data_IF_633762661204
#
_entry.id   IF_633762661204
#
_cell.length_a   1.000
_cell.length_b   1.000
_cell.length_c   1.000
_cell.angle_alpha   90.00
_cell.angle_beta   90.00
_cell.angle_gamma   90.00
#
_symmetry.space_group_name_H-M   'P 1'
#
loop_
_entity.id
_entity.type
_entity.pdbx_description
1 polymer ?
#
# COMPACT_ATOMS: atom_id res chain seq x y z
N UNK A 1 -20.26 -47.93 33.29
CA UNK A 1 -20.10 -46.12 33.27
C UNK A 1 -18.99 -45.93 32.95
N UNK A 2 -18.84 -45.87 31.55
CA UNK A 2 -17.24 -44.97 31.32
C UNK A 2 -18.17 -43.16 30.67
N UNK A 3 -17.36 -42.30 31.60
CA UNK A 3 -17.87 -40.91 30.84
C UNK A 3 -16.27 -40.50 30.14
N UNK A 4 -16.65 -40.63 28.65
CA UNK A 4 -15.70 -39.79 28.03
C UNK A 4 -16.12 -38.43 27.56
N UNK A 5 -14.84 -37.47 28.42
CA UNK A 5 -15.13 -35.80 27.92
C UNK A 5 -14.15 -35.44 27.10
N UNK A 6 -14.67 -34.86 25.72
CA UNK A 6 -13.93 -34.58 24.91
C UNK A 6 -14.13 -33.26 24.82
N UNK A 7 -12.79 -32.65 25.07
CA UNK A 7 -12.42 -31.48 24.90
C UNK A 7 -11.76 -31.11 23.99
N UNK A 8 -11.71 -30.43 22.84
CA UNK A 8 -11.57 -29.95 22.13
C UNK A 8 -10.51 -28.61 22.34
N UNK A 9 -9.44 -28.88 22.40
CA UNK A 9 -8.03 -27.79 22.10
C UNK A 9 -8.20 -26.94 20.70
N UNK A 10 -8.38 -25.74 21.21
CA UNK A 10 -7.54 -24.60 19.82
C UNK A 10 -6.05 -24.72 20.16
N UNK A 11 -5.68 -25.55 18.94
CA UNK A 11 -3.99 -24.98 19.00
C UNK A 11 -3.63 -24.31 18.90
N UNK A 12 -3.27 -23.46 19.84
CA UNK A 12 -1.85 -22.19 19.72
C UNK A 12 -0.98 -22.32 18.54
N UNK A 13 -1.21 -21.43 17.37
CA UNK A 13 -0.27 -22.00 16.39
C UNK A 13 0.81 -20.40 16.55
N UNK A 14 1.66 -20.95 17.28
CA UNK A 14 2.94 -20.22 18.10
C UNK A 14 4.20 -19.94 16.39
N UNK A 15 4.15 -18.97 16.55
CA UNK A 15 5.27 -18.51 15.60
C UNK A 15 6.54 -19.75 15.21
N UNK A 16 7.12 -19.91 15.05
CA UNK A 16 8.41 -20.71 15.29
C UNK A 16 9.36 -19.04 15.20
N UNK A 17 10.10 -19.46 16.12
CA UNK A 17 11.11 -18.41 16.56
C UNK A 17 12.29 -18.99 15.38
N UNK A 18 12.48 -18.52 14.73
CA UNK A 18 13.60 -18.33 13.38
C UNK A 18 15.24 -18.26 14.20
N UNK A 19 15.59 -18.94 14.68
CA UNK A 19 16.73 -19.23 15.40
C UNK A 19 17.84 -18.41 13.83
N UNK A 20 18.14 -17.25 13.38
CA UNK A 20 19.33 -17.30 12.64
C UNK A 20 20.77 -17.27 12.93
N UNK A 21 20.98 -18.70 12.49
CA UNK A 21 22.99 -19.01 12.71
C UNK A 21 23.21 -18.48 11.42
N UNK A 22 24.09 -17.33 12.24
CA UNK A 22 24.87 -16.29 11.09
C UNK A 22 26.07 -17.27 10.51
N UNK A 23 26.30 -17.74 9.24
CA UNK A 23 27.16 -18.15 8.62
C UNK A 23 27.76 -16.93 7.34
N UNK A 24 29.31 -16.98 8.15
CA UNK A 24 30.28 -15.96 7.19
C UNK A 24 30.34 -16.53 5.81
N UNK A 25 29.84 -15.99 5.16
CA UNK A 25 30.38 -16.21 3.40
C UNK A 25 30.90 -15.79 2.92
N UNK A 26 32.45 -16.31 2.15
CA UNK A 26 33.45 -15.00 1.81
C UNK A 26 32.77 -15.01 0.07
N UNK A 27 33.14 -14.06 -0.31
CA UNK A 27 33.17 -13.31 -1.73
C UNK A 27 33.75 -14.26 -2.49
N UNK A 28 33.74 -14.78 -3.85
CA UNK A 28 33.79 -14.05 -4.75
C UNK A 28 33.32 -14.30 -5.88
N UNK A 29 33.67 -13.13 -6.90
CA UNK A 29 33.17 -13.09 -8.39
C UNK A 29 32.36 -13.52 -9.19
N UNK A 30 31.72 -12.07 -10.08
CA UNK A 30 30.94 -12.85 -11.25
C UNK A 30 31.48 -13.16 -12.30
N UNK A 31 30.12 -14.04 -13.49
CA UNK A 31 30.27 -13.61 -14.76
C UNK A 31 29.25 -12.91 -15.09
N UNK A 32 29.72 -12.02 -16.63
CA UNK A 32 28.81 -12.08 -17.56
C UNK A 32 27.91 -12.51 -18.05
N UNK A 33 26.17 -12.53 -18.53
CA UNK A 33 25.45 -12.65 -19.73
C UNK A 33 24.36 -11.98 -19.67
N UNK A 34 24.75 -11.44 -20.79
CA UNK A 34 23.89 -11.62 -22.24
C UNK A 34 22.19 -11.67 -22.30
N UNK A 35 22.24 -10.28 -22.70
CA UNK A 35 20.76 -9.70 -22.67
C UNK A 35 19.47 -10.48 -24.07
N UNK A 36 18.51 -11.51 -23.66
CA UNK A 36 18.47 -11.59 -25.41
C UNK A 36 17.01 -10.88 -25.25
N UNK A 37 16.79 -10.51 -26.21
CA UNK A 37 15.54 -9.29 -26.86
C UNK A 37 14.34 -10.21 -26.98
N UNK A 38 13.60 -9.95 -26.49
CA UNK A 38 12.34 -10.45 -27.19
C UNK A 38 10.80 -9.66 -27.46
N UNK A 39 10.34 -9.16 -28.33
CA UNK A 39 9.49 -8.46 -29.24
C UNK A 39 8.20 -9.42 -29.09
N UNK A 40 7.20 -9.07 -28.13
CA UNK A 40 5.97 -9.25 -28.28
C UNK A 40 5.25 -8.16 -28.91
N UNK A 41 4.64 -8.16 -30.25
CA UNK A 41 3.59 -7.18 -30.42
C UNK A 41 2.43 -8.11 -30.14
N UNK A 42 1.22 -7.40 -29.36
CA UNK A 42 -0.05 -7.93 -29.50
C UNK A 42 -0.88 -6.42 -29.45
N UNK A 43 -1.29 -6.53 -30.80
CA UNK A 43 -2.53 -5.48 -31.62
C UNK A 43 -4.00 -6.13 -31.08
N UNK A 44 -4.62 -5.44 -29.91
CA UNK A 44 -6.43 -6.06 -29.98
C UNK A 44 -6.92 -4.32 -30.38
N UNK A 45 -7.72 -4.65 -31.51
CA UNK A 45 -8.59 -3.42 -31.66
C UNK A 45 -9.79 -4.01 -31.08
N UNK A 46 -10.35 -2.58 -30.23
CA UNK A 46 -11.78 -2.59 -29.58
C UNK A 46 -12.46 -2.52 -29.92
N UNK A 47 -13.68 -3.14 -30.57
CA UNK A 47 -14.72 -3.27 -31.70
C UNK A 47 -15.90 -2.35 -30.43
N UNK A 48 -16.31 -1.44 -30.31
CA UNK A 48 -17.06 -0.22 -29.54
C UNK A 48 -18.82 -0.96 -30.36
N UNK A 49 -19.43 -1.50 -29.56
CA UNK A 49 -20.74 -1.99 -30.06
C UNK A 49 -21.56 -0.82 -29.43
N UNK A 50 -21.85 -0.29 -29.65
CA UNK A 50 -23.46 0.97 -29.05
C UNK A 50 -24.71 -0.37 -29.21
N UNK A 51 -25.52 -0.58 -28.51
CA UNK A 51 -27.21 -0.40 -28.88
C UNK A 51 -28.03 -0.05 -27.23
N UNK A 52 -29.17 0.41 -28.21
CA UNK A 52 -29.88 1.74 -27.41
C UNK A 52 -30.98 0.83 -27.37
N UNK A 53 -32.17 1.20 -26.28
CA UNK A 53 -32.99 1.13 -26.40
C UNK A 53 -34.10 -0.76 -26.37
N UNK A 54 -35.28 -0.39 -25.16
CA UNK A 54 -36.29 -0.46 -25.57
C UNK A 54 -37.20 -0.66 -24.44
N UNK A 55 -38.31 -0.11 -24.13
CA UNK A 55 -39.59 -0.22 -23.33
C UNK A 55 -40.33 -1.27 -23.65
N UNK A 56 -41.21 -2.00 -23.00
CA UNK A 56 -42.56 -2.40 -23.21
C UNK A 56 -42.66 -3.59 -21.80
N UNK A 57 -43.83 -2.45 -20.83
CA UNK A 57 -45.40 -2.86 -21.20
C UNK A 57 -45.52 -4.00 -20.74
N UNK A 58 -46.51 -3.88 -19.73
CA UNK A 58 -47.51 -4.65 -19.49
C UNK A 58 -48.25 -6.22 -19.98
N UNK A 59 -48.17 -6.85 -18.89
CA UNK A 59 -49.25 -7.72 -18.67
C UNK A 59 -49.72 -8.09 -17.20
N UNK A 60 -51.68 -7.64 -17.17
CA UNK A 60 -52.33 -8.31 -15.85
C UNK A 60 -53.02 -9.32 -16.79
N UNK A 61 -53.44 -9.91 -15.50
CA UNK A 61 -54.73 -11.40 -15.53
C UNK A 61 -54.50 -12.47 -16.41
N UNK A 62 -54.20 -13.62 -15.31
CA UNK A 62 -55.13 -14.28 -15.17
C UNK A 62 -55.55 -15.29 -14.83
N UNK A 63 -56.03 -15.82 -13.40
CA UNK A 63 -56.87 -16.96 -12.49
C UNK A 63 -56.17 -18.30 -12.76
N UNK A 64 -56.29 -19.07 -11.65
CA UNK A 64 -56.77 -19.88 -11.06
C UNK A 64 -55.78 -21.54 -11.77
N UNK A 65 -55.30 -22.14 -10.28
CA UNK A 65 -55.59 -23.16 -9.96
C UNK A 65 -55.66 -23.22 -8.03
N UNK A 66 -56.87 -23.47 -7.43
CA UNK A 66 -57.23 -24.07 -6.48
C UNK A 66 -56.78 -25.41 -5.92
N UNK A 67 -55.86 -26.05 -5.05
CA UNK A 67 -55.96 -27.57 -4.87
C UNK A 67 -54.94 -27.66 -3.04
N UNK A 68 -56.01 -27.57 -2.35
CA UNK A 68 -55.45 -27.80 -1.09
C UNK A 68 -55.00 -29.30 -1.04
N UNK A 69 -53.54 -29.50 -0.13
CA UNK A 69 -53.52 -30.52 0.65
C UNK A 69 -52.57 -30.12 1.86
N UNK A 70 -53.45 -30.09 2.98
CA UNK A 70 -52.74 -30.19 4.40
C UNK A 70 -51.84 -30.97 4.77
N UNK A 71 -50.53 -30.43 5.55
CA UNK A 71 -49.26 -31.09 6.11
C UNK A 71 -48.80 -29.97 6.42
N UNK A 72 -49.29 -30.12 8.04
CA UNK A 72 -48.54 -29.31 9.18
C UNK A 72 -47.58 -29.84 9.60
N UNK A 73 -46.27 -29.43 9.04
CA UNK A 73 -44.76 -29.52 9.46
C UNK A 73 -44.14 -27.85 9.39
N UNK A 74 -44.67 -26.92 9.87
CA UNK A 74 -44.32 -26.02 10.20
C UNK A 74 -42.51 -25.92 11.51
N UNK A 75 -41.45 -26.65 11.34
CA UNK A 75 -40.59 -26.80 11.50
C UNK A 75 -39.96 -25.76 10.65
N UNK A 76 -40.74 -23.84 11.33
CA UNK A 76 -39.97 -22.81 10.91
C UNK A 76 -38.58 -22.96 11.72
N UNK A 77 -37.76 -23.69 10.95
CA UNK A 77 -36.14 -23.61 11.15
C UNK A 77 -35.67 -22.25 11.09
N UNK A 78 -35.75 -21.28 12.17
CA UNK A 78 -35.44 -20.33 13.12
C UNK A 78 -33.94 -20.63 12.41
N UNK A 79 -33.12 -20.35 10.81
CA UNK A 79 -32.74 -20.05 10.60
C UNK A 79 -32.07 -19.20 10.78
N UNK A 80 -31.30 -18.82 12.29
CA UNK A 80 -30.66 -17.72 13.48
C UNK A 80 -29.64 -17.41 12.26
N UNK A 81 -29.90 -16.26 11.46
CA UNK A 81 -28.87 -15.61 10.69
C UNK A 81 -27.78 -15.13 11.84
N UNK A 82 -26.47 -15.86 11.82
CA UNK A 82 -25.42 -15.75 12.56
C UNK A 82 -25.25 -14.23 12.61
N UNK A 83 -25.39 -13.64 13.38
CA UNK A 83 -25.14 -12.16 13.36
C UNK A 83 -23.82 -11.84 12.61
N UNK A 84 -23.52 -11.12 11.44
CA UNK A 84 -22.10 -11.16 11.03
C UNK A 84 -21.46 -10.09 12.00
N UNK A 85 -20.02 -11.05 12.47
CA UNK A 85 -19.23 -10.47 13.38
C UNK A 85 -18.43 -9.59 12.58
N UNK A 86 -18.45 -8.37 12.71
CA UNK A 86 -17.60 -7.16 12.43
C UNK A 86 -15.92 -7.33 12.96
N UNK A 87 -15.54 -7.46 11.80
CA UNK A 87 -13.84 -7.69 11.58
C UNK A 87 -13.30 -6.81 11.18
N UNK A 88 -11.90 -6.36 11.34
CA UNK A 88 -11.40 -5.31 10.52
C UNK A 88 -9.36 -5.88 10.88
N UNK A 89 -9.22 -5.43 10.08
CA UNK A 89 -7.30 -5.56 9.73
C UNK A 89 -6.68 -4.04 9.90
N UNK A 90 -5.44 -4.23 10.74
CA UNK A 90 -4.92 -2.76 11.20
C UNK A 90 -3.89 -2.80 10.02
N UNK A 91 -4.08 -1.65 9.17
CA UNK A 91 -2.98 -1.39 8.46
C UNK A 91 -2.30 -0.31 8.92
N UNK A 92 -0.75 -0.46 8.70
CA UNK A 92 0.60 0.83 9.23
C UNK A 92 0.96 0.87 8.23
N UNK A 93 1.60 2.42 7.72
CA UNK A 93 2.26 3.13 7.25
C UNK A 93 3.54 3.73 7.92
N UNK A 94 4.85 3.15 7.61
CA UNK A 94 6.04 4.44 7.52
C UNK A 94 6.00 5.22 7.48
N UNK A 95 5.38 6.28 8.02
CA UNK A 95 5.46 7.78 7.87
C UNK A 95 6.90 8.30 7.97
N UNK A 96 7.69 7.73 6.74
CA UNK A 96 9.18 8.72 6.40
C UNK A 96 8.84 10.31 5.80
N UNK A 97 8.83 10.80 7.22
CA UNK A 97 9.23 12.47 7.26
C UNK A 97 10.71 12.36 6.64
N UNK A 98 10.80 13.12 5.63
CA UNK A 98 12.40 13.86 5.14
C UNK A 98 13.15 13.84 6.09
N UNK A 99 12.92 14.27 7.48
CA UNK A 99 13.59 14.55 8.35
C UNK A 99 13.37 13.45 9.16
N UNK A 100 14.87 12.83 9.79
CA UNK A 100 14.95 11.63 10.44
C UNK A 100 14.23 11.13 11.76
N UNK A 101 13.56 12.45 12.51
CA UNK A 101 13.49 13.15 13.53
C UNK A 101 11.93 12.90 13.66
N UNK A 102 10.82 12.19 12.72
CA UNK A 102 9.57 12.51 12.98
C UNK A 102 9.14 10.95 12.42
N UNK A 103 9.70 9.78 12.40
CA UNK A 103 9.26 8.69 11.89
C UNK A 103 7.87 8.11 12.60
N UNK A 104 7.15 8.52 12.47
CA UNK A 104 5.60 8.04 12.53
C UNK A 104 4.79 7.16 12.34
N UNK A 105 4.68 5.97 13.24
CA UNK A 105 3.62 5.27 12.48
C UNK A 105 2.28 5.66 12.27
N UNK A 106 1.90 5.64 11.10
CA UNK A 106 0.44 5.92 10.27
C UNK A 106 -0.44 4.80 10.64
N UNK A 107 -1.32 4.95 11.57
CA UNK A 107 -2.23 3.77 11.93
C UNK A 107 -3.96 3.91 11.02
N UNK A 108 -4.33 3.10 10.93
CA UNK A 108 -5.63 2.86 10.30
C UNK A 108 -6.46 1.10 9.79
N UNK A 109 -7.56 1.74 10.34
CA UNK A 109 -8.28 0.39 10.60
C UNK A 109 -8.99 0.39 9.07
N UNK A 110 -8.98 -0.92 8.97
CA UNK A 110 -9.80 -1.46 7.15
C UNK A 110 -10.77 -2.19 7.71
N UNK A 111 -12.23 -2.10 7.76
CA UNK A 111 -12.62 -3.40 7.96
C UNK A 111 -13.02 -4.46 6.90
N UNK A 112 -12.91 -5.69 7.22
CA UNK A 112 -13.07 -7.10 6.36
C UNK A 112 -14.42 -7.33 6.56
N UNK A 113 -15.47 -6.67 7.05
CA UNK A 113 -16.62 -7.47 6.64
C UNK A 113 -17.64 -7.38 5.19
N UNK A 114 -17.67 -8.40 4.68
CA UNK A 114 -18.50 -8.42 3.78
C UNK A 114 -17.31 -7.87 2.27
N UNK A 115 -16.08 -7.74 2.15
CA UNK A 115 -15.46 -6.86 1.67
C UNK A 115 -14.97 -8.11 0.88
N UNK A 116 -14.71 -7.81 -0.84
CA UNK A 116 -14.21 -7.98 -1.82
C UNK A 116 -12.51 -8.14 -1.72
N UNK A 117 -11.72 -8.34 -2.46
CA UNK A 117 -10.47 -8.46 -2.48
C UNK A 117 -10.34 -6.98 -3.15
N UNK A 118 -10.64 -6.78 -4.12
CA UNK A 118 -10.21 -5.10 -4.95
C UNK A 118 -11.04 -3.77 -3.71
N UNK A 119 -11.71 -4.30 -2.84
CA UNK A 119 -12.42 -3.37 -2.46
C UNK A 119 -10.94 -3.05 -1.38
N UNK A 120 -10.90 -4.11 -0.60
CA UNK A 120 -9.68 -3.96 0.34
C UNK A 120 -8.39 -3.27 -0.29
N UNK A 121 -7.74 -3.64 -1.43
CA UNK A 121 -6.36 -3.12 -1.71
C UNK A 121 -7.17 -1.38 -2.36
N UNK A 122 -8.29 -1.43 -2.84
CA UNK A 122 -8.70 0.03 -2.77
C UNK A 122 -8.84 1.30 -1.85
N UNK A 123 -9.07 0.47 -0.64
CA UNK A 123 -9.25 1.51 0.41
C UNK A 123 -7.50 1.29 0.96
N UNK A 124 -6.95 0.29 0.85
CA UNK A 124 -5.19 -0.19 1.20
C UNK A 124 -4.58 1.07 1.04
N UNK A 125 -4.83 1.09 -1.02
CA UNK A 125 -4.43 2.41 -1.51
C UNK A 125 -4.29 3.93 -0.90
N UNK A 126 -6.18 3.85 -0.42
CA UNK A 126 -6.73 5.11 0.15
C UNK A 126 -6.19 5.74 1.54
N UNK A 127 -6.26 4.75 2.60
CA UNK A 127 -5.10 4.54 3.84
C UNK A 127 -3.66 5.08 3.36
N UNK A 128 -2.85 4.37 2.19
CA UNK A 128 -1.45 4.77 2.03
C UNK A 128 -1.23 5.80 1.53
N UNK A 129 -2.08 6.62 0.52
CA UNK A 129 -1.99 7.70 0.07
C UNK A 129 -2.27 8.91 1.46
N UNK A 130 -3.47 8.62 2.06
CA UNK A 130 -3.63 9.78 3.40
C UNK A 130 -2.52 9.32 4.48
N UNK A 131 -1.95 8.67 4.50
CA UNK A 131 -0.73 8.61 5.64
C UNK A 131 0.80 9.37 5.28
N UNK A 132 0.55 8.86 3.88
CA UNK A 132 2.26 9.59 3.05
C UNK A 132 1.57 11.01 2.71
N UNK A 133 0.54 11.06 2.43
CA UNK A 133 0.08 12.58 1.91
C UNK A 133 0.40 12.12 0.25
N UNK A 134 -0.91 12.81 -0.33
CA UNK A 134 -1.05 12.84 -1.99
C UNK A 134 0.36 13.36 -3.00
N UNK A 135 0.63 14.71 -2.62
CA UNK A 135 2.04 15.29 -3.31
C UNK A 135 2.67 14.35 -2.89
N UNK A 136 3.39 13.82 -1.94
CA UNK A 136 4.46 13.13 -1.25
C UNK A 136 4.64 11.69 -2.00
N UNK A 137 3.05 11.40 -2.16
CA UNK A 137 2.78 9.94 -3.07
C UNK A 137 3.45 10.01 -4.62
N UNK A 138 2.79 11.25 -5.15
CA UNK A 138 3.14 11.31 -6.23
C UNK A 138 4.43 11.42 -6.55
N UNK A 139 5.09 12.04 -5.68
CA UNK A 139 6.57 13.05 -6.10
C UNK A 139 7.28 12.21 -4.96
N UNK A 140 7.22 10.63 -4.68
CA UNK A 140 8.27 10.16 -3.93
C UNK A 140 8.58 9.41 -4.85
N UNK A 141 10.48 9.35 -4.51
CA UNK A 141 11.51 8.44 -5.01
C UNK A 141 10.47 7.35 -4.33
N UNK A 142 10.09 7.18 -3.67
CA UNK A 142 9.48 5.17 -2.59
C UNK A 142 8.34 5.10 -3.25
N UNK A 143 7.93 3.91 -3.48
CA UNK A 143 6.57 3.38 -4.17
C UNK A 143 5.94 2.82 -3.37
N UNK A 144 4.97 2.26 -3.31
CA UNK A 144 4.04 0.75 -2.47
C UNK A 144 5.06 -0.17 -2.85
N UNK A 145 5.49 -1.35 -2.23
CA UNK A 145 6.26 -2.12 -3.18
C UNK A 145 5.75 -3.60 -2.24
N UNK A 146 4.79 -3.80 -1.53
CA UNK A 146 3.96 -4.54 -0.63
C UNK A 146 4.01 -4.46 1.15
N UNK A 147 3.45 -5.63 1.63
CA UNK A 147 2.89 -5.53 3.19
C UNK A 147 3.65 -6.70 3.59
N UNK A 148 4.05 -6.34 4.92
CA UNK A 148 5.00 -6.89 5.95
C UNK A 148 4.00 -7.59 7.19
N UNK A 149 3.29 -9.00 7.48
CA UNK A 149 2.87 -8.66 8.45
C UNK A 149 3.57 -9.11 9.76
N UNK A 150 2.60 -8.16 10.85
CA UNK A 150 3.60 -8.08 12.23
C UNK A 150 2.30 -8.22 13.25
N UNK A 151 3.15 -8.85 14.60
CA UNK A 151 2.30 -8.71 15.46
C UNK A 151 3.11 -7.85 16.62
N UNK A 152 2.03 -6.67 17.45
CA UNK A 152 2.38 -5.94 18.30
C UNK A 152 1.62 -5.99 19.35
N UNK A 153 2.94 -6.00 20.26
CA UNK A 153 2.64 -6.53 21.82
C UNK A 153 2.46 -5.31 22.39
N UNK A 154 1.53 -4.34 22.84
CA UNK A 154 0.75 -3.66 23.87
C UNK A 154 1.65 -3.95 24.81
N UNK A 155 2.62 -2.97 25.34
CA UNK A 155 2.80 -2.88 26.63
C UNK A 155 2.53 -1.79 27.92
N UNK A 156 2.46 -1.77 29.19
CA UNK A 156 2.49 -0.47 29.64
C UNK A 156 4.16 0.41 29.55
N UNK A 157 4.39 1.31 30.23
CA UNK A 157 5.10 2.32 30.31
C UNK A 157 6.70 1.94 31.23
N UNK A 158 5.60 1.25 32.29
CA UNK A 158 6.83 1.14 33.43
C UNK A 158 7.01 -0.45 33.15
N UNK A 159 6.68 -1.41 31.84
CA UNK A 159 7.87 -2.71 31.59
C UNK A 159 8.21 -2.74 30.52
N UNK A 160 8.21 -1.38 29.74
CA UNK A 160 8.64 -1.29 28.76
C UNK A 160 10.54 -1.81 28.54
N UNK A 161 11.35 -2.64 28.50
CA UNK A 161 12.67 -2.68 28.41
C UNK A 161 12.76 -2.14 26.72
N UNK A 162 13.34 -1.03 26.15
CA UNK A 162 13.89 -0.56 25.14
C UNK A 162 14.82 -1.35 24.49
N UNK A 163 14.75 -2.35 23.39
CA UNK A 163 16.03 -3.15 22.95
C UNK A 163 16.09 -2.32 21.70
N UNK A 164 15.13 -1.59 20.78
CA UNK A 164 15.26 -1.19 19.36
C UNK A 164 14.99 0.19 19.34
N UNK A 165 15.48 0.92 18.53
CA UNK A 165 15.20 2.39 17.91
C UNK A 165 14.55 2.72 17.28
N UNK A 166 13.18 2.87 17.45
CA UNK A 166 12.38 3.43 16.07
C UNK A 166 10.72 3.23 16.43
N UNK A 167 10.34 3.16 17.14
CA UNK A 167 8.91 3.74 17.13
C UNK A 167 8.53 4.79 18.24
N UNK A 168 7.30 5.45 17.67
CA UNK A 168 6.87 7.01 17.47
C UNK A 168 6.65 6.86 19.19
N UNK A 169 6.69 7.87 19.92
CA UNK A 169 5.83 8.44 21.41
C UNK A 169 4.91 9.21 20.17
N UNK A 170 3.45 8.86 20.15
CA UNK A 170 2.38 9.19 20.10
C UNK A 170 1.58 9.71 21.30
N UNK A 171 2.24 11.33 21.75
CA UNK A 171 1.50 12.06 22.43
C UNK A 171 0.00 11.40 23.55
N UNK A 172 0.69 10.75 24.29
CA UNK A 172 -0.34 10.69 25.55
C UNK A 172 -1.07 9.67 26.08
N UNK A 173 -0.38 8.47 25.69
CA UNK A 173 -0.82 7.16 26.02
C UNK A 173 0.13 6.40 27.32
N UNK A 174 -0.37 5.85 28.26
CA UNK A 174 1.05 5.13 29.04
C UNK A 174 1.19 3.61 28.29
N UNK A 175 1.66 3.27 26.93
CA UNK A 175 2.11 2.05 26.27
C UNK A 175 2.67 2.46 25.43
N UNK A 176 3.51 1.63 25.27
CA UNK A 176 4.41 0.96 24.08
C UNK A 176 3.96 0.16 23.48
N UNK A 177 4.62 -0.21 21.95
CA UNK A 177 4.73 -1.47 21.17
C UNK A 177 5.59 -1.83 21.11
N UNK A 178 5.75 -3.02 20.72
CA UNK A 178 6.95 -4.15 20.53
C UNK A 178 6.46 -4.67 19.14
N UNK A 179 7.01 -4.59 18.02
CA UNK A 179 6.93 -5.25 17.16
C UNK A 179 8.13 -6.25 16.22
N UNK A 180 6.67 -7.83 16.40
CA UNK A 180 7.87 -9.00 15.76
C UNK A 180 7.06 -9.65 14.65
N UNK A 181 7.65 -9.34 13.71
CA UNK A 181 7.67 -10.28 12.30
C UNK A 181 7.40 -11.42 11.93
N UNK A 182 5.89 -11.54 11.41
CA UNK A 182 5.58 -13.30 11.06
C UNK A 182 5.97 -13.13 10.05
N UNK A 183 5.33 -14.80 9.52
CA UNK A 183 5.25 -15.14 8.06
C UNK A 183 4.16 -14.79 7.64
N UNK A 184 4.40 -14.72 6.42
CA UNK A 184 3.56 -14.13 5.39
C UNK A 184 2.35 -14.80 4.85
N UNK A 185 1.00 -15.16 5.28
CA UNK A 185 -0.19 -15.70 4.70
C UNK A 185 -0.54 -15.36 3.58
N UNK A 186 -0.11 -14.07 2.84
CA UNK A 186 -0.30 -13.62 1.45
C UNK A 186 0.82 -13.11 1.18
N UNK A 187 1.24 -13.58 0.58
CA UNK A 187 2.60 -13.44 -1.02
C UNK A 187 2.85 -12.11 -0.64
N UNK A 188 4.16 -11.68 -1.39
CA UNK A 188 4.63 -10.41 -1.12
C UNK A 188 4.25 -9.94 -2.54
N UNK A 189 4.27 -10.86 -3.38
CA UNK A 189 3.68 -10.72 -4.78
C UNK A 189 2.29 -10.16 -4.92
N UNK A 190 1.70 -11.32 -4.12
CA UNK A 190 -0.10 -11.11 -4.43
C UNK A 190 -0.68 -9.42 -3.79
N UNK A 191 0.12 -9.23 -2.89
CA UNK A 191 0.01 -7.63 -2.19
C UNK A 191 0.24 -6.31 -3.57
N UNK A 192 1.95 -6.98 -3.75
CA UNK A 192 1.89 -5.69 -4.89
C UNK A 192 0.84 -6.08 -6.19
N UNK A 193 0.38 -7.35 -6.47
CA UNK A 193 0.37 -7.21 -7.66
C UNK A 193 -1.56 -6.90 -7.62
N UNK A 194 -2.26 -7.08 -6.35
CA UNK A 194 -3.44 -6.46 -5.65
C UNK A 194 -3.50 -5.26 -5.76
N UNK A 195 -2.45 -4.81 -5.29
CA UNK A 195 -2.37 -3.12 -4.75
C UNK A 195 -1.86 -2.09 -6.40
N UNK A 196 -1.43 -2.53 -6.93
CA UNK A 196 -1.15 -2.12 -8.82
C UNK A 196 -2.32 -2.66 -9.42
N UNK A 197 -3.59 -3.53 -9.47
CA UNK A 197 -4.57 -3.85 -10.06
C UNK A 197 -5.63 -2.54 -9.71
N UNK A 198 -5.28 -1.41 -11.08
CA UNK A 198 -6.67 -0.86 -11.32
C UNK A 198 -7.26 -1.16 -12.27
N UNK A 199 -7.14 -1.97 -12.56
CA UNK A 199 -8.42 -2.77 -13.77
C UNK A 199 -9.60 -3.69 -13.44
N UNK A 200 -9.41 -3.89 -12.34
CA UNK A 200 -10.32 -4.67 -11.54
C UNK A 200 -11.81 -4.36 -10.80
N UNK A 201 -12.31 -3.46 -11.24
CA UNK A 201 -13.15 -3.21 -10.31
C UNK A 201 -14.54 -3.91 -10.02
N UNK A 202 -14.89 -4.73 -9.30
CA UNK A 202 -15.85 -5.57 -8.44
C UNK A 202 -16.99 -4.23 -9.11
N UNK A 203 -17.65 -4.40 -9.81
CA UNK A 203 -19.17 -4.33 -9.70
C UNK A 203 -19.65 -4.48 -8.77
N UNK A 204 -20.80 -3.31 -7.98
CA UNK A 204 -21.71 -3.58 -7.02
C UNK A 204 -21.94 -5.19 -7.00
N UNK A 205 -22.31 -5.63 -8.28
CA UNK A 205 -22.89 -7.32 -8.21
C UNK A 205 -22.19 -8.29 -8.53
N UNK A 206 -20.90 -8.07 -8.78
CA UNK A 206 -20.05 -9.10 -8.83
C UNK A 206 -19.73 -9.80 -7.85
N UNK A 207 -20.15 -11.26 -7.28
CA UNK A 207 -20.20 -12.03 -5.90
C UNK A 207 -18.13 -12.20 -6.02
N UNK A 208 -17.45 -11.83 -5.21
CA UNK A 208 -16.31 -11.85 -4.39
C UNK A 208 -16.20 -13.40 -4.24
N UNK A 209 -14.75 -13.68 -4.71
CA UNK A 209 -14.42 -15.11 -4.87
C UNK A 209 -14.06 -15.79 -3.35
N UNK A 210 -14.70 -17.13 -3.58
CA UNK A 210 -14.57 -17.59 -1.95
C UNK A 210 -13.22 -18.03 -1.29
N UNK A 211 -12.70 -17.46 -1.82
CA UNK A 211 -11.34 -17.42 -1.50
C UNK A 211 -10.31 -16.25 -1.43
N UNK A 212 -10.41 -14.97 -0.73
CA UNK A 212 -10.56 -14.10 -0.98
C UNK A 212 -8.63 -13.89 0.38
N UNK A 213 -7.97 -13.00 -0.44
CA UNK A 213 -6.62 -12.59 0.56
C UNK A 213 -6.74 -12.09 1.71
N UNK A 214 -8.45 -11.59 1.99
CA UNK A 214 -8.59 -10.74 2.98
C UNK A 214 -9.02 -12.20 4.04
N UNK A 215 -10.00 -13.01 3.69
CA UNK A 215 -10.08 -13.67 4.79
C UNK A 215 -8.45 -14.81 4.96
N UNK A 216 -7.85 -14.82 4.65
CA UNK A 216 -6.27 -15.04 4.83
C UNK A 216 -5.69 -14.09 5.78
N UNK A 217 -5.73 -12.78 5.98
CA UNK A 217 -5.21 -12.19 6.54
C UNK A 217 -5.62 -11.99 8.32
N UNK A 218 -4.96 -12.32 9.12
CA UNK A 218 -5.27 -12.56 10.48
C UNK A 218 -6.24 -11.02 11.01
N UNK A 219 -7.79 -10.77 10.76
CA UNK A 219 -8.42 -10.32 11.48
C UNK A 219 -8.95 -9.80 12.80
N UNK A 220 -8.90 -8.67 13.63
CA UNK A 220 -9.57 -8.41 14.63
C UNK A 220 -11.20 -8.41 14.51
N UNK A 221 -11.73 -8.78 15.49
CA UNK A 221 -13.08 -8.32 15.77
C UNK A 221 -13.17 -7.23 16.74
N UNK A 222 -13.51 -6.11 15.69
CA UNK A 222 -13.49 -4.55 16.45
C UNK A 222 -14.84 -4.42 17.71
N UNK A 223 -15.99 -5.77 17.64
CA UNK A 223 -16.87 -5.54 18.22
C UNK A 223 -16.90 -6.31 19.47
N UNK A 224 -15.94 -6.11 20.64
CA UNK A 224 -16.39 -7.34 21.91
C UNK A 224 -18.16 -7.51 22.23
N UNK A 225 -18.15 -8.81 21.95
CA UNK A 225 -19.69 -8.97 22.81
C UNK A 225 -19.58 -8.55 23.91
N UNK A 226 -20.69 -8.52 24.64
CA UNK A 226 -20.94 -7.84 26.26
C UNK A 226 -20.52 -8.62 27.02
N UNK A 227 -20.53 -9.89 26.86
CA UNK A 227 -20.05 -11.29 27.44
C UNK A 227 -18.22 -10.98 27.12
N UNK A 228 -17.86 -11.03 26.55
CA UNK A 228 -16.55 -10.58 26.41
C UNK A 228 -16.09 -9.64 26.85
N UNK A 229 -16.28 -7.92 26.81
CA UNK A 229 -16.65 -7.25 27.60
C UNK A 229 -16.10 -7.67 28.84
N UNK A 230 -17.13 -7.98 29.46
CA UNK A 230 -16.97 -8.10 31.27
C UNK A 230 -15.86 -9.29 31.40
N UNK A 231 -15.77 -10.43 30.47
CA UNK A 231 -14.05 -10.93 30.65
C UNK A 231 -13.08 -10.15 30.81
N UNK A 232 -13.11 -9.57 30.34
CA UNK A 232 -11.80 -8.49 29.68
C UNK A 232 -11.61 -7.81 31.21
N UNK A 233 -12.76 -7.17 31.34
CA UNK A 233 -12.83 -6.17 32.88
C UNK A 233 -12.45 -7.30 34.10
N UNK A 234 -12.71 -8.33 34.14
CA UNK A 234 -12.39 -8.95 35.21
C UNK A 234 -11.07 -9.64 35.19
N UNK A 235 -10.48 -9.62 34.63
CA UNK A 235 -8.75 -10.05 33.69
C UNK A 235 -8.03 -8.90 32.71
N UNK A 236 -7.84 -7.98 33.60
CA UNK A 236 -6.75 -6.96 32.78
C UNK A 236 -5.40 -7.56 32.33
N UNK A 237 -5.11 -8.71 31.69
CA UNK A 237 -4.19 -9.44 30.92
C UNK A 237 -3.09 -7.97 30.38
N UNK A 238 -2.24 -7.55 31.04
CA UNK A 238 -1.47 -6.17 31.28
C UNK A 238 -0.50 -6.35 29.27
N UNK A 239 -0.96 -7.02 28.71
CA UNK A 239 -0.26 -7.22 27.21
C UNK A 239 -1.33 -7.75 26.38
N UNK A 240 -1.80 -6.86 25.71
CA UNK A 240 -2.67 -6.87 24.19
C UNK A 240 -1.98 -7.37 22.83
N UNK A 241 -1.95 -8.41 22.77
CA UNK A 241 -1.43 -8.14 21.42
C UNK A 241 -2.46 -7.81 20.07
N UNK A 242 -2.04 -7.45 19.38
CA UNK A 242 -2.35 -6.94 18.18
C UNK A 242 -1.81 -7.54 16.71
N UNK A 243 -2.43 -7.69 15.53
CA UNK A 243 -2.19 -8.54 14.06
C UNK A 243 -2.45 -7.73 13.49
N UNK A 244 -1.08 -6.91 12.52
CA UNK A 244 -1.81 -5.89 11.24
C UNK A 244 -0.48 -6.00 10.34
N UNK A 245 -0.92 -5.20 9.09
CA UNK A 245 0.08 -5.32 7.96
C UNK A 245 0.30 -4.29 7.79
N UNK A 246 1.79 -3.82 7.53
CA UNK A 246 3.05 -2.57 7.46
C UNK A 246 3.00 -2.65 5.92
N UNK A 247 2.57 -1.32 5.39
CA UNK A 247 3.00 -1.06 3.68
C UNK A 247 5.02 -0.93 4.03
N UNK A 248 5.06 -1.58 2.93
CA UNK A 248 6.68 -1.68 3.01
C UNK A 248 7.00 -0.35 1.49
N UNK A 249 7.72 0.30 1.45
CA UNK A 249 8.08 0.83 0.39
C UNK A 249 9.26 0.64 -0.24
N UNK A 250 9.68 0.59 -1.50
CA UNK A 250 10.81 0.49 -2.43
C UNK A 250 11.39 1.65 -2.80
N UNK A 251 12.60 1.80 -3.01
CA UNK A 251 12.96 2.90 -4.27
C UNK A 251 12.78 2.59 -5.32
N UNK A 252 11.69 3.53 -6.37
CA UNK A 252 11.29 3.34 -7.63
C UNK A 252 12.58 3.76 -8.16
N UNK A 253 13.28 3.05 -8.98
CA UNK A 253 14.60 3.69 -9.79
C UNK A 253 13.75 4.24 -11.12
N UNK A 254 12.79 4.08 -11.83
CA UNK A 254 12.11 4.67 -13.20
C UNK A 254 11.77 6.23 -12.38
N UNK A 255 11.34 6.81 -11.16
CA UNK A 255 10.88 7.85 -10.85
C UNK A 255 12.66 8.73 -10.78
N UNK A 256 13.65 7.89 -10.17
CA UNK A 256 15.20 9.01 -9.83
C UNK A 256 15.54 9.30 -11.40
N UNK A 257 15.36 8.21 -12.53
CA UNK A 257 15.36 8.61 -14.08
C UNK A 257 14.42 10.03 -14.91
N UNK A 258 13.07 9.75 -14.11
CA UNK A 258 12.13 10.51 -14.73
C UNK A 258 12.72 12.16 -13.90
N UNK A 259 12.71 12.31 -12.68
CA UNK A 259 13.75 13.67 -12.36
C UNK A 259 15.00 13.93 -12.71
N UNK A 260 15.81 13.39 -12.83
CA UNK A 260 17.10 13.20 -13.95
C UNK A 260 17.11 14.21 -15.21
N UNK A 261 15.86 13.14 -15.74
CA UNK A 261 15.56 13.48 -16.79
C UNK A 261 14.81 15.33 -17.07
N UNK A 262 13.87 15.42 -16.17
CA UNK A 262 13.03 16.48 -16.16
C UNK A 262 14.03 17.48 -15.82
N UNK A 263 15.15 17.66 -15.15
CA UNK A 263 16.55 18.55 -14.25
C UNK A 263 16.95 18.74 -15.68
N UNK A 264 17.49 18.09 -16.39
CA UNK A 264 18.26 17.68 -17.73
C UNK A 264 17.78 18.60 -18.89
N UNK A 265 16.44 18.90 -19.05
CA UNK A 265 15.51 19.13 -19.81
C UNK A 265 16.42 20.46 -19.82
N UNK A 266 16.93 21.62 -18.94
CA UNK A 266 16.92 22.78 -18.56
C UNK A 266 17.87 23.04 -18.91
N UNK A 267 19.12 22.00 -18.72
CA UNK A 267 20.62 22.13 -20.23
C UNK A 267 20.11 22.43 -21.35
N UNK A 268 19.40 21.63 -22.67
CA UNK A 268 19.46 22.21 -23.54
C UNK A 268 18.97 24.08 -23.84
N UNK A 269 17.80 24.12 -23.02
CA UNK A 269 17.50 25.25 -23.16
C UNK A 269 18.79 26.40 -22.75
N UNK A 270 19.35 26.57 -21.52
CA UNK A 270 20.68 27.31 -20.93
C UNK A 270 21.63 26.97 -22.51
N UNK A 271 21.72 25.95 -22.51
CA UNK A 271 22.88 25.97 -23.76
C UNK A 271 22.54 26.90 -25.49
N UNK A 272 21.11 26.80 -25.69
CA UNK A 272 20.58 27.49 -26.45
C UNK A 272 20.52 29.24 -26.57
N UNK A 273 20.21 28.95 -25.05
CA UNK A 273 20.13 30.99 -24.29
C UNK A 273 22.17 31.29 -24.79
N UNK A 274 22.64 30.71 -24.25
CA UNK A 274 23.66 30.71 -24.24
C UNK A 274 24.18 31.16 -26.05
N UNK A 275 24.14 30.03 -26.64
CA UNK A 275 24.04 30.26 -28.31
C UNK A 275 23.22 31.37 -28.81
N UNK A 276 21.99 31.37 -28.42
CA UNK A 276 21.69 32.88 -28.94
C UNK A 276 21.76 34.59 -28.32
N UNK A 277 22.68 34.27 -27.30
CA UNK A 277 22.97 35.42 -26.54
C UNK A 277 24.59 35.57 -27.44
N UNK A 278 25.36 34.83 -27.79
CA UNK A 278 26.35 35.03 -28.33
C UNK A 278 26.58 35.17 -30.01
N UNK A 279 24.99 35.05 -30.67
CA UNK A 279 25.09 35.40 -31.92
C UNK A 279 25.07 37.38 -32.07
N UNK A 280 25.58 38.06 -32.96
CA UNK A 280 25.66 38.88 -32.88
C UNK A 280 24.59 39.65 -33.82
N UNK A 281 23.75 40.44 -33.16
CA UNK A 281 22.65 40.72 -33.98
C UNK A 281 23.26 41.69 -35.07
N UNK A 282 22.52 41.55 -36.26
CA UNK A 282 22.38 42.31 -37.68
C UNK A 282 22.31 44.03 -36.98
N UNK A 283 23.66 44.70 -36.83
CA UNK A 283 23.90 46.00 -36.61
C UNK A 283 24.82 46.74 -35.38
N UNK A 284 24.81 45.33 -34.39
CA UNK A 284 25.65 45.62 -33.67
C UNK A 284 27.39 46.39 -33.92
N UNK A 285 27.47 47.63 -33.53
CA UNK A 285 29.02 47.98 -33.45
C UNK A 285 30.18 48.09 -32.85
N UNK A 286 31.47 47.38 -33.39
CA UNK A 286 32.46 46.69 -32.83
C UNK A 286 32.65 47.03 -31.00
N UNK A 287 32.49 48.61 -31.17
CA UNK A 287 32.61 48.20 -29.33
C UNK A 287 30.93 47.94 -28.34
N UNK A 288 30.04 47.96 -29.22
CA UNK A 288 28.97 47.25 -28.20
C UNK A 288 29.75 45.40 -28.53
N UNK A 289 29.79 44.98 -29.48
CA UNK A 289 30.73 43.49 -29.46
C UNK A 289 31.22 43.31 -28.29
N UNK A 290 32.61 44.48 -28.20
CA UNK A 290 33.45 43.78 -26.60
C UNK A 290 32.49 44.24 -25.59
N UNK A 291 32.05 45.16 -25.27
CA UNK A 291 31.45 45.10 -23.93
C UNK A 291 30.10 44.31 -23.89
N UNK A 292 29.53 43.72 -24.91
CA UNK A 292 28.28 42.19 -24.71
C UNK A 292 29.61 40.86 -24.59
N UNK A 293 30.64 41.06 -25.12
CA UNK A 293 31.58 39.58 -24.50
C UNK A 293 32.11 39.88 -23.03
N UNK A 294 32.39 41.00 -22.52
CA UNK A 294 32.91 41.37 -21.63
C UNK A 294 31.86 40.84 -19.75
N UNK A 295 30.37 41.11 -20.62
CA UNK A 295 29.36 40.41 -19.90
C UNK A 295 28.84 38.89 -19.81
N UNK A 296 30.08 38.06 -20.39
CA UNK A 296 30.14 36.72 -20.80
C UNK A 296 29.68 35.86 -18.59
N UNK A 297 30.00 36.35 -17.85
CA UNK A 297 29.33 35.98 -16.47
C UNK A 297 27.92 36.01 -16.58
N UNK A 298 27.13 37.10 -16.50
CA UNK A 298 26.48 36.82 -16.78
C UNK A 298 25.11 36.21 -18.01
N UNK A 299 26.03 35.66 -19.06
CA UNK A 299 25.44 34.92 -20.10
C UNK A 299 25.46 33.25 -19.38
N UNK A 300 26.56 32.94 -18.67
CA UNK A 300 26.72 32.12 -17.75
C UNK A 300 25.99 31.30 -16.83
N UNK A 301 25.48 32.33 -16.30
CA UNK A 301 24.44 32.13 -14.85
C UNK A 301 23.32 31.00 -15.05
N UNK A 302 22.74 31.10 -16.48
CA UNK A 302 21.63 29.99 -16.16
C UNK A 302 22.30 28.45 -16.87
N UNK A 303 23.56 28.87 -17.23
CA UNK A 303 24.30 27.41 -17.47
C UNK A 303 24.66 26.11 -16.44
N UNK A 304 25.21 27.58 -15.30
CA UNK A 304 25.67 27.24 -13.95
C UNK A 304 24.29 27.23 -12.77
N UNK A 305 23.10 27.52 -13.23
CA UNK A 305 22.12 26.85 -12.06
C UNK A 305 22.05 26.07 -13.01
N UNK A 306 21.70 25.21 -13.86
CA UNK A 306 21.07 24.42 -14.67
C UNK A 306 21.87 23.32 -14.36
N UNK A 307 23.30 23.42 -14.66
CA UNK A 307 24.31 22.21 -13.71
C UNK A 307 24.20 22.04 -12.37
N UNK A 308 23.71 23.00 -11.74
CA UNK A 308 23.61 22.48 -10.08
C UNK A 308 22.90 22.68 -9.67
N UNK A 309 21.43 22.45 -10.63
CA UNK A 309 20.23 21.70 -10.37
C UNK A 309 20.46 20.09 -10.73
N UNK A 310 21.32 19.77 -11.82
CA UNK A 310 21.22 18.61 -12.51
C UNK A 310 22.00 17.59 -11.29
N UNK A 311 23.04 18.80 -11.16
CA UNK A 311 24.14 17.66 -9.81
C UNK A 311 23.23 17.51 -8.58
N UNK A 312 22.64 18.76 -7.99
CA UNK A 312 21.75 18.75 -6.94
C UNK A 312 20.80 17.50 -7.05
N UNK A 313 19.84 17.22 -7.65
CA UNK A 313 19.46 16.50 -7.91
C UNK A 313 19.74 14.96 -8.44
N UNK A 314 20.44 14.62 -8.96
CA UNK A 314 21.42 13.57 -8.44
C UNK A 314 21.88 13.41 -7.19
N UNK A 315 22.76 14.17 -6.72
CA UNK A 315 22.96 14.03 -5.27
C UNK A 315 21.74 13.93 -4.30
N UNK A 316 20.69 14.13 -4.43
CA UNK A 316 19.74 13.70 -3.18
C UNK A 316 18.76 12.47 -3.99
N UNK A 317 18.92 11.80 -5.05
CA UNK A 317 18.70 11.05 -5.20
C UNK A 317 19.35 9.38 -5.22
N UNK A 318 20.53 10.08 -5.06
CA UNK A 318 21.41 8.34 -4.57
C UNK A 318 22.04 8.70 -3.01
N UNK A 319 21.68 9.77 -2.31
CA UNK A 319 21.73 9.53 -0.81
C UNK A 319 19.98 8.92 -0.21
#
# INVERSE_FOLDING_TARGET
MEFKSGAVCCSETSCPVDTESQVSSTTPAAPAKLAAMHQSKSSRTRQQGWSTHRDTENNEDAANHKTSDDLPAHDVELRTKAVPIDRAIFFMVDNSSILPWKRRLGKSTIRTTGLCDDRFYSDMRWEFWRHRGWLKSLFSLQTFAGCDFYQFTRHRKNRYYETSPGVPENDGVEYFYRRQKCSPQVSWEEFRDGYWDWSTRCGDDQPCADATAVERIPQKQTRRTPRQAKLTEQQPSDDTIIWGIVARTERAFYMALIYIMLASLTIPLSVWFVFWWLQPGEGMDEYQLANHRDNLSNACVPLALAAMLVMGTITCVFT
#
